data_IF_623815122311
#
_entry.id   IF_623815122311
#
_cell.length_a   1.000
_cell.length_b   1.000
_cell.length_c   1.000
_cell.angle_alpha   90.00
_cell.angle_beta   90.00
_cell.angle_gamma   90.00
#
_symmetry.space_group_name_H-M   'P 1'
#
loop_
_entity.id
_entity.type
_entity.pdbx_description
1 polymer ?
#
# COMPACT_ATOMS: atom_id res chain seq x y z
N UNK A 1 29.01 -10.17 -10.87
CA UNK A 1 28.07 -11.01 -11.09
C UNK A 1 27.05 -10.84 -11.42
N UNK A 2 26.40 -10.83 -12.47
CA UNK A 2 24.99 -10.92 -13.36
C UNK A 2 24.21 -11.49 -12.92
N UNK A 3 23.05 -10.63 -11.66
CA UNK A 3 21.64 -11.10 -11.48
C UNK A 3 20.96 -11.39 -12.96
N UNK A 4 21.15 -13.06 -12.82
CA UNK A 4 19.85 -13.33 -13.93
C UNK A 4 18.89 -12.92 -13.45
N UNK A 5 18.07 -12.43 -14.39
CA UNK A 5 16.80 -11.66 -13.61
C UNK A 5 15.82 -12.91 -13.85
N UNK A 6 15.22 -13.18 -12.47
CA UNK A 6 14.33 -14.05 -12.58
C UNK A 6 13.18 -14.76 -13.17
N UNK A 7 13.03 -15.83 -13.86
CA UNK A 7 11.88 -16.18 -15.09
C UNK A 7 10.80 -14.91 -14.93
N UNK A 8 10.06 -14.32 -15.70
CA UNK A 8 9.02 -13.36 -15.70
C UNK A 8 7.80 -14.39 -15.19
N UNK A 9 7.56 -15.37 -14.93
CA UNK A 9 6.52 -16.43 -14.61
C UNK A 9 6.89 -16.50 -13.29
N UNK A 10 8.13 -16.70 -12.72
CA UNK A 10 8.32 -16.92 -11.32
C UNK A 10 8.36 -15.89 -10.22
N UNK A 11 8.06 -14.60 -11.04
CA UNK A 11 7.91 -13.27 -10.23
C UNK A 11 6.77 -12.78 -9.94
N UNK A 12 6.26 -12.97 -8.49
CA UNK A 12 5.33 -12.38 -7.87
C UNK A 12 5.34 -10.83 -7.21
N UNK A 13 3.94 -10.17 -7.42
CA UNK A 13 3.98 -8.72 -7.40
C UNK A 13 3.01 -8.57 -5.71
N UNK A 14 3.84 -8.15 -5.03
CA UNK A 14 3.41 -7.89 -3.92
C UNK A 14 2.47 -6.29 -4.17
N UNK A 15 1.57 -6.18 -3.16
CA UNK A 15 0.85 -4.96 -3.38
C UNK A 15 -0.05 -5.04 -1.88
N UNK A 16 0.22 -3.81 -1.20
CA UNK A 16 -0.73 -3.46 0.34
C UNK A 16 -1.05 -2.01 0.06
N UNK A 17 -2.61 -1.92 0.51
CA UNK A 17 -3.31 -0.70 0.71
C UNK A 17 -3.61 -0.29 1.71
N UNK A 18 -4.08 0.88 2.07
CA UNK A 18 -4.22 1.71 2.87
C UNK A 18 -5.47 2.01 2.63
N UNK A 19 -6.94 1.86 3.20
CA UNK A 19 -8.09 2.76 2.96
C UNK A 19 -8.27 3.80 3.73
N UNK A 20 -9.15 4.15 3.75
CA UNK A 20 -10.52 5.23 4.20
C UNK A 20 -11.64 4.51 4.36
N UNK A 21 -11.68 3.25 4.96
CA UNK A 21 -12.41 1.96 4.88
C UNK A 21 -13.17 0.78 4.23
N UNK A 22 -13.90 0.16 4.13
CA UNK A 22 -14.32 -1.32 3.42
C UNK A 22 -14.59 -1.06 2.64
N UNK A 23 -15.95 -0.35 2.31
CA UNK A 23 -16.73 0.04 1.18
C UNK A 23 -16.05 0.74 -0.02
N UNK A 24 -15.66 -0.20 -0.98
CA UNK A 24 -14.60 0.38 -2.45
C UNK A 24 -15.86 1.69 -2.99
N UNK A 25 -17.32 1.40 -3.24
CA UNK A 25 -17.94 1.92 -3.42
C UNK A 25 -18.05 3.46 -2.36
N UNK A 26 -17.64 3.69 -1.85
CA UNK A 26 -17.60 4.82 -0.55
C UNK A 26 -15.91 5.12 -0.66
N UNK A 27 -15.53 4.06 0.08
CA UNK A 27 -13.86 4.63 0.36
C UNK A 27 -12.58 4.75 -0.54
N UNK A 28 -11.62 5.41 -0.14
CA UNK A 28 -10.48 5.76 -0.74
C UNK A 28 -9.27 4.94 -0.51
N UNK A 29 -8.29 4.59 -1.44
CA UNK A 29 -6.87 4.13 -1.08
C UNK A 29 -6.32 5.37 -0.87
N UNK A 30 -5.21 5.63 0.39
CA UNK A 30 -4.61 6.71 1.28
C UNK A 30 -3.07 6.27 1.31
N UNK A 31 -2.91 4.64 0.65
CA UNK A 31 -1.48 4.91 0.59
C UNK A 31 -1.02 3.78 -0.26
N UNK A 32 -0.19 3.00 -0.86
CA UNK A 32 -0.01 2.17 -1.76
C UNK A 32 1.41 1.66 -1.75
N UNK A 33 1.85 0.67 -1.42
CA UNK A 33 3.14 -0.16 -1.07
C UNK A 33 2.85 -1.39 -2.10
N UNK A 34 4.06 -1.41 -3.16
CA UNK A 34 4.65 -2.62 -3.73
C UNK A 34 5.87 -2.83 -4.21
N UNK A 35 6.08 -4.37 -4.55
CA UNK A 35 7.63 -4.65 -4.58
C UNK A 35 7.14 -6.13 -5.34
N UNK A 36 8.18 -6.22 -6.09
CA UNK A 36 8.34 -7.70 -6.64
C UNK A 36 9.51 -8.72 -6.23
N UNK A 37 8.95 -10.22 -5.81
CA UNK A 37 9.88 -10.97 -5.43
C UNK A 37 9.92 -11.72 -6.68
N UNK A 38 11.02 -12.87 -6.83
CA UNK A 38 11.03 -14.40 -7.11
C UNK A 38 10.39 -15.14 -6.48
N UNK A 39 10.22 -17.08 -7.15
CA UNK A 39 9.45 -17.44 -6.30
C UNK A 39 9.91 -18.54 -5.36
N UNK A 40 11.29 -17.69 -4.64
CA UNK A 40 11.86 -18.45 -3.37
C UNK A 40 11.93 -16.90 -2.57
N UNK A 41 10.79 -15.78 -2.97
CA UNK A 41 11.14 -14.71 -2.00
C UNK A 41 12.04 -13.71 -2.05
N UNK A 42 12.96 -13.94 -2.53
CA UNK A 42 14.09 -12.79 -2.75
C UNK A 42 13.38 -11.34 -3.51
N UNK A 43 13.40 -10.12 -3.01
CA UNK A 43 13.36 -9.20 -3.67
C UNK A 43 14.28 -8.34 -4.98
N UNK A 44 13.32 -8.31 -5.67
CA UNK A 44 14.04 -7.90 -7.33
C UNK A 44 13.69 -6.64 -7.44
N UNK A 45 13.81 -5.68 -6.65
CA UNK A 45 13.72 -4.47 -6.58
C UNK A 45 13.34 -3.69 -5.37
N UNK A 46 13.57 -2.24 -5.12
CA UNK A 46 13.47 -1.29 -4.30
C UNK A 46 12.03 -1.33 -3.89
N UNK A 47 10.82 -1.39 -4.95
CA UNK A 47 9.35 -1.31 -5.19
C UNK A 47 9.24 0.49 -4.99
N UNK A 48 7.81 0.12 -4.30
CA UNK A 48 7.24 1.97 -3.86
C UNK A 48 6.83 1.59 -2.82
N UNK A 49 6.62 3.02 -2.51
CA UNK A 49 5.79 3.27 -1.58
C UNK A 49 5.16 4.94 -1.11
N UNK A 50 4.32 5.05 -1.37
CA UNK A 50 3.65 6.21 -1.54
C UNK A 50 2.01 6.67 -1.02
N UNK A 51 2.21 7.79 -0.38
CA UNK A 51 0.85 8.31 -0.04
C UNK A 51 -0.03 8.71 -0.58
N UNK A 52 -1.16 8.51 -0.74
CA UNK A 52 -2.08 9.12 -2.13
C UNK A 52 -2.98 10.17 -1.24
N UNK A 53 -2.92 11.25 -2.38
CA UNK A 53 -3.90 12.18 -1.63
C UNK A 53 -5.52 11.77 -1.86
N UNK A 54 -6.21 12.46 -0.51
CA UNK A 54 -7.17 12.08 -0.28
C UNK A 54 -7.90 13.51 0.32
N UNK A 55 -9.08 13.94 -0.61
CA UNK A 55 -9.53 15.08 -0.28
C UNK A 55 -10.17 14.98 1.70
N UNK A 56 -10.26 16.10 2.24
CA UNK A 56 -10.99 16.39 3.76
C UNK A 56 -12.01 16.15 3.62
N UNK A 57 -13.25 15.52 2.48
CA UNK A 57 -14.48 14.73 3.08
C UNK A 57 -14.19 13.84 2.61
N UNK A 58 -13.38 13.32 2.13
CA UNK A 58 -13.23 12.07 2.03
C UNK A 58 -12.60 11.35 3.58
N UNK A 59 -11.37 11.95 3.79
CA UNK A 59 -10.81 11.62 4.97
C UNK A 59 -11.88 11.69 6.30
N UNK A 60 -13.09 12.90 5.86
CA UNK A 60 -14.29 12.18 7.31
C UNK A 60 -15.10 11.67 7.05
N UNK A 61 -15.10 10.74 5.96
CA UNK A 61 -15.79 9.41 6.15
C UNK A 61 -15.29 8.13 6.79
N UNK A 62 -14.04 8.62 7.23
CA UNK A 62 -13.47 7.24 7.97
C UNK A 62 -13.97 7.07 9.37
N UNK A 63 -14.44 6.29 9.92
CA UNK A 63 -14.60 5.36 11.34
C UNK A 63 -14.01 5.33 11.83
N UNK A 64 -14.20 5.95 13.21
CA UNK A 64 -13.19 6.30 14.58
C UNK A 64 -12.23 5.11 15.06
N UNK A 65 -12.22 3.98 14.47
CA UNK A 65 -11.43 2.62 14.47
C UNK A 65 -10.26 3.19 13.41
N UNK A 66 -10.57 3.59 11.93
CA UNK A 66 -9.79 3.65 10.91
C UNK A 66 -9.18 5.47 11.25
N UNK A 67 -9.51 6.23 11.90
CA UNK A 67 -8.87 7.65 12.26
C UNK A 67 -7.63 7.23 13.32
N UNK A 68 -7.83 6.24 14.44
CA UNK A 68 -7.54 5.98 15.22
C UNK A 68 -5.77 5.27 14.70
N UNK A 69 -5.98 4.27 14.00
CA UNK A 69 -5.14 3.46 13.71
C UNK A 69 -4.22 4.35 12.69
N UNK A 70 -4.92 4.71 11.84
CA UNK A 70 -3.85 5.80 10.71
C UNK A 70 -3.19 7.01 11.58
N UNK A 71 -4.02 7.07 12.44
CA UNK A 71 -2.77 8.56 13.26
C UNK A 71 -2.03 7.45 14.32
N UNK A 72 -2.19 6.60 14.63
CA UNK A 72 -1.11 5.72 15.39
C UNK A 72 0.40 5.05 14.64
N UNK A 73 -0.13 4.96 13.10
CA UNK A 73 1.04 4.74 12.16
C UNK A 73 1.47 5.77 11.25
N UNK A 74 0.99 6.98 11.79
CA UNK A 74 1.98 8.35 11.54
C UNK A 74 1.21 8.42 9.87
N UNK A 75 0.62 8.00 9.03
CA UNK A 75 -0.57 8.13 7.46
C UNK A 75 -1.35 9.35 8.40
N UNK A 76 -1.87 9.76 9.27
CA UNK A 76 -2.67 11.21 9.08
C UNK A 76 -1.91 11.85 10.44
N UNK A 77 -1.84 13.23 10.11
CA UNK A 77 -1.27 14.06 11.41
C UNK A 77 -2.19 14.18 13.03
N UNK A 78 -1.20 14.35 13.57
CA UNK A 78 -1.76 14.01 14.98
C UNK A 78 -2.84 15.18 15.35
#
# INVERSE_FOLDING_TARGET
>A
MSHEIANKNDRIVWIDLEMTGLDPDKHVIVEVAALVTDAELNILGEGIDIVVHATQAQLAEMDEVVVAMHTDNGLLPE
#
